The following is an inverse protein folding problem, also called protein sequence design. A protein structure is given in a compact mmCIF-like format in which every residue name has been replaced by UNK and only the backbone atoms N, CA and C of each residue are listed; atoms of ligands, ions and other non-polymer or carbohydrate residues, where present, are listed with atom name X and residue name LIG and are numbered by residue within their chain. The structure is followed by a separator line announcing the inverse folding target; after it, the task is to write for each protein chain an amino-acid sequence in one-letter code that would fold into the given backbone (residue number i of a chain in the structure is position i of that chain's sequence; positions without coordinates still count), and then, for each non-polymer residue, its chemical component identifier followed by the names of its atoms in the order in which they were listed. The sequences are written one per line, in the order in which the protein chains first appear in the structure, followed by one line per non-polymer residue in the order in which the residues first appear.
data_IF_258057455739
#
_entry.id   IF_258057455739
#
_cell.length_a   1.000
_cell.length_b   1.000
_cell.length_c   1.000
_cell.angle_alpha   90.00
_cell.angle_beta   90.00
_cell.angle_gamma   90.00
#
_symmetry.space_group_name_H-M   'P 1'
#
loop_
_entity.id
_entity.type
_entity.pdbx_description
1 polymer ?
#
# COMPACT_ATOMS: atom_id res chain seq x y z
N UNK A 1 20.75 2.80 6.96
CA UNK A 1 21.14 2.45 8.07
C UNK A 1 19.71 2.09 8.71
N UNK A 2 19.83 1.49 9.84
CA UNK A 2 18.85 0.82 10.67
C UNK A 2 18.25 1.67 11.59
N UNK A 3 16.98 2.08 11.85
CA UNK A 3 16.46 3.21 13.18
C UNK A 3 16.93 2.63 14.45
N UNK A 4 18.14 2.55 15.21
CA UNK A 4 18.86 2.33 16.27
C UNK A 4 18.14 2.68 17.19
N UNK A 5 16.54 3.42 17.55
CA UNK A 5 15.92 3.88 18.28
C UNK A 5 14.61 2.71 18.41
N UNK A 6 14.07 2.65 17.24
CA UNK A 6 13.83 1.34 17.02
C UNK A 6 13.81 -0.01 16.95
N UNK A 7 14.91 -0.42 17.00
CA UNK A 7 15.95 -1.52 17.53
C UNK A 7 16.02 -1.20 19.20
N UNK A 8 16.29 -0.05 19.67
CA UNK A 8 16.07 -0.23 20.93
C UNK A 8 14.33 -0.34 21.36
N UNK A 9 13.55 0.00 20.81
CA UNK A 9 11.97 -0.19 21.49
C UNK A 9 11.55 -1.79 21.32
N UNK A 10 12.06 -2.02 19.85
CA UNK A 10 11.46 -3.54 19.90
C UNK A 10 12.38 -4.55 20.80
N UNK A 11 13.45 -4.43 21.32
CA UNK A 11 14.37 -5.07 22.13
C UNK A 11 13.23 -4.99 23.67
N UNK A 12 13.05 -3.43 24.13
CA UNK A 12 12.59 -3.02 25.30
C UNK A 12 10.91 -3.87 25.19
N UNK A 13 9.95 -3.75 23.84
CA UNK A 13 8.83 -4.85 23.34
C UNK A 13 9.09 -6.24 24.16
N UNK A 14 10.06 -6.70 23.38
CA UNK A 14 10.06 -8.15 23.61
C UNK A 14 10.68 -8.62 24.90
N UNK A 15 11.79 -7.97 26.10
CA UNK A 15 11.81 -7.97 27.20
C UNK A 15 10.66 -8.00 27.89
N UNK A 16 9.85 -7.47 27.82
CA UNK A 16 9.02 -6.58 28.96
C UNK A 16 8.17 -7.66 29.14
N UNK A 17 7.24 -8.66 27.69
CA UNK A 17 6.42 -9.22 27.46
C UNK A 17 6.68 -10.50 27.27
N UNK A 18 8.61 -11.12 27.86
CA UNK A 18 8.94 -12.58 27.96
C UNK A 18 9.27 -13.54 27.63
N UNK A 19 8.58 -12.99 25.72
CA UNK A 19 7.99 -13.38 24.16
C UNK A 19 9.31 -14.71 24.76
N UNK A 20 8.54 -15.60 24.23
CA UNK A 20 9.45 -17.28 23.59
C UNK A 20 10.44 -16.81 22.30
N UNK A 21 11.32 -17.71 22.24
CA UNK A 21 12.18 -17.69 21.06
C UNK A 21 11.61 -17.51 19.86
N UNK A 22 10.64 -18.28 19.45
CA UNK A 22 10.32 -18.18 18.36
C UNK A 22 9.29 -17.21 18.04
N UNK A 23 8.32 -16.69 18.70
CA UNK A 23 7.62 -15.53 18.83
C UNK A 23 8.53 -14.34 18.39
N UNK A 24 9.83 -14.32 19.22
CA UNK A 24 10.92 -13.39 19.10
C UNK A 24 11.19 -13.41 17.82
N UNK A 25 11.89 -14.64 17.36
CA UNK A 25 12.58 -14.81 15.69
C UNK A 25 11.15 -14.15 15.19
N UNK A 26 10.09 -14.22 14.77
CA UNK A 26 9.19 -14.08 14.13
C UNK A 26 9.00 -12.53 13.72
N UNK A 27 8.70 -12.16 15.09
CA UNK A 27 8.63 -10.33 15.36
C UNK A 27 9.99 -9.98 14.69
N UNK A 28 11.00 -10.52 14.69
CA UNK A 28 12.07 -9.67 14.27
C UNK A 28 12.26 -9.70 13.06
N UNK A 29 12.02 -11.01 12.31
CA UNK A 29 11.84 -11.36 11.21
C UNK A 29 10.96 -10.20 10.46
N UNK A 30 9.23 -10.54 11.39
CA UNK A 30 8.69 -9.10 10.55
C UNK A 30 9.64 -7.97 10.68
N UNK A 31 10.04 -7.20 11.45
CA UNK A 31 9.39 -5.76 11.93
C UNK A 31 11.10 -5.01 10.68
N UNK A 32 12.12 -6.26 10.81
CA UNK A 32 13.37 -6.10 9.61
C UNK A 32 12.89 -6.29 8.30
N UNK A 33 11.93 -6.94 8.24
CA UNK A 33 11.69 -6.53 6.54
C UNK A 33 10.64 -5.68 6.38
N UNK A 34 10.15 -5.07 7.29
CA UNK A 34 9.09 -3.86 6.73
C UNK A 34 10.32 -2.49 7.22
N UNK A 35 11.19 -2.77 8.19
CA UNK A 35 12.18 -1.13 8.18
C UNK A 35 12.97 -1.27 7.00
N UNK A 36 13.28 -2.88 6.27
CA UNK A 36 14.09 -2.45 4.96
C UNK A 36 12.99 -2.08 3.65
N UNK A 37 12.10 -1.71 3.90
CA UNK A 37 11.40 -1.00 3.02
C UNK A 37 12.29 0.37 2.86
N UNK A 38 12.73 1.39 1.96
CA UNK A 38 13.36 2.20 1.61
C UNK A 38 12.11 3.43 1.26
N UNK A 39 11.72 4.24 2.17
CA UNK A 39 10.92 4.76 2.10
C UNK A 39 11.08 6.68 0.57
N UNK A 40 12.26 6.59 0.82
CA UNK A 40 12.99 7.25 -0.28
C UNK A 40 12.97 6.82 -1.78
N UNK A 41 13.19 5.49 -1.50
CA UNK A 41 13.22 5.29 -2.66
C UNK A 41 12.17 4.94 -3.73
N UNK A 42 10.91 4.15 -2.54
CA UNK A 42 10.03 3.86 -3.13
C UNK A 42 9.33 5.45 -3.58
N UNK A 43 9.49 7.02 -2.82
CA UNK A 43 9.09 7.99 -3.38
C UNK A 43 9.69 8.45 -4.12
N UNK A 44 10.91 8.11 -4.45
CA UNK A 44 11.89 8.68 -5.76
C UNK A 44 11.48 8.68 -7.03
N UNK A 45 10.99 9.88 -7.72
CA UNK A 45 10.53 9.73 -10.00
C UNK A 45 11.55 9.18 -10.55
N UNK A 46 11.29 7.64 -11.08
CA UNK A 46 12.12 7.21 -11.35
C UNK A 46 11.73 7.08 -13.02
N UNK A 47 12.29 7.34 -14.21
CA UNK A 47 12.10 7.33 -15.18
C UNK A 47 10.95 6.34 -15.88
N UNK A 48 9.89 6.48 -16.50
CA UNK A 48 8.81 5.34 -17.05
C UNK A 48 9.99 4.53 -17.57
N UNK A 49 10.69 4.59 -18.43
CA UNK A 49 11.40 3.32 -19.25
C UNK A 49 12.05 2.17 -18.15
N UNK A 50 12.31 2.91 -17.04
CA UNK A 50 12.85 2.01 -16.44
C UNK A 50 11.72 1.44 -15.06
N UNK A 51 10.90 2.35 -14.84
CA UNK A 51 9.21 1.31 -14.22
C UNK A 51 9.34 0.32 -15.08
N UNK A 52 8.62 0.26 -16.22
CA UNK A 52 8.53 -0.46 -17.29
C UNK A 52 9.16 -1.67 -17.42
N UNK A 53 10.66 -2.09 -17.12
CA UNK A 53 11.02 -2.97 -16.80
C UNK A 53 11.05 -3.83 -15.87
N UNK A 54 10.17 -3.26 -14.72
CA UNK A 54 9.38 -4.01 -13.57
C UNK A 54 8.02 -4.97 -13.17
N UNK A 55 7.59 -4.40 -14.38
CA UNK A 55 5.88 -4.43 -14.66
C UNK A 55 5.51 -6.08 -14.58
N UNK A 56 6.54 -6.57 -15.82
CA UNK A 56 6.07 -8.44 -15.55
C UNK A 56 6.63 -8.88 -14.23
N UNK A 57 7.34 -8.04 -13.44
CA UNK A 57 7.73 -8.41 -11.98
C UNK A 57 6.59 -8.41 -11.09
N UNK A 58 6.04 -6.80 -11.15
CA UNK A 58 4.94 -6.28 -10.54
C UNK A 58 3.74 -7.08 -10.45
N UNK A 59 3.39 -7.28 -12.09
CA UNK A 59 2.32 -8.72 -12.24
C UNK A 59 2.10 -9.56 -11.41
N UNK A 60 3.29 -10.60 -11.14
CA UNK A 60 3.74 -11.73 -10.75
C UNK A 60 2.91 -11.42 -9.30
N UNK A 61 3.85 -10.57 -8.51
CA UNK A 61 3.24 -10.13 -7.40
C UNK A 61 1.65 -9.74 -7.23
N UNK A 62 1.30 -8.83 -7.63
CA UNK A 62 -0.54 -9.07 -8.07
C UNK A 62 -0.95 -10.13 -7.99
N UNK A 63 -0.79 -11.01 -8.87
CA UNK A 63 -1.40 -12.38 -8.98
C UNK A 63 -1.45 -12.87 -7.73
N UNK A 64 -0.21 -13.00 -6.76
CA UNK A 64 0.01 -13.68 -5.76
C UNK A 64 -0.83 -12.93 -4.59
N UNK A 65 -0.96 -11.73 -4.96
CA UNK A 65 -1.54 -10.84 -3.87
C UNK A 65 -3.32 -11.08 -3.95
N UNK A 66 -3.55 -10.92 -5.16
CA UNK A 66 -4.86 -11.13 -5.53
C UNK A 66 -5.40 -12.81 -5.53
N UNK A 67 -4.81 -13.89 -5.25
CA UNK A 67 -4.87 -14.91 -4.47
C UNK A 67 -4.86 -15.27 -3.48
N UNK A 68 -4.07 -15.03 -2.56
CA UNK A 68 -3.85 -14.29 -1.34
C UNK A 68 -5.32 -14.07 -0.79
N UNK A 69 -5.79 -13.03 -1.09
CA UNK A 69 -6.98 -12.21 -0.63
C UNK A 69 -8.66 -13.43 -1.22
N UNK A 70 -8.21 -13.98 -2.15
CA UNK A 70 -9.82 -14.42 -3.02
C UNK A 70 -10.30 -15.70 -2.13
N UNK A 71 -9.37 -16.29 -0.83
CA UNK A 71 -10.31 -16.79 -0.18
C UNK A 71 -10.99 -16.20 0.92
N UNK A 72 -10.70 -15.33 0.93
CA UNK A 72 -11.31 -14.37 2.25
C UNK A 72 -12.78 -13.48 1.26
N UNK A 73 -12.32 -13.52 0.36
CA UNK A 73 -13.66 -12.60 -0.42
C UNK A 73 -14.57 -14.01 -0.83
N UNK A 74 -14.61 -15.07 -1.05
CA UNK A 74 -14.95 -16.23 -1.39
C UNK A 74 -15.60 -16.77 -0.32
N UNK A 75 -15.06 -16.83 0.81
CA UNK A 75 -15.95 -17.49 2.20
C UNK A 75 -16.93 -15.97 3.13
N UNK A 76 -16.52 -14.66 2.75
CA UNK A 76 -17.43 -13.74 3.23
C UNK A 76 -18.27 -13.13 2.40
N UNK A 77 -18.18 -13.98 0.75
CA UNK A 77 -19.35 -13.24 -0.22
C UNK A 77 -19.38 -12.00 -0.33
N UNK A 78 -18.12 -10.92 -0.69
CA UNK A 78 -17.25 -10.02 -0.32
C UNK A 78 -16.78 -9.92 -1.92
N UNK A 79 -16.33 -8.57 -2.30
CA UNK A 79 -15.41 -8.01 -2.96
C UNK A 79 -13.90 -8.09 -2.31
N UNK A 80 -12.64 -8.25 -3.44
CA UNK A 80 -11.44 -8.77 -3.13
C UNK A 80 -11.04 -6.91 -2.27
N UNK A 81 -11.56 -6.32 -2.70
CA UNK A 81 -10.85 -4.88 -1.82
C UNK A 81 -11.45 -4.73 -0.35
N UNK A 82 -13.11 -5.41 0.08
CA UNK A 82 -13.41 -5.27 1.27
C UNK A 82 -12.63 -6.64 1.52
N UNK A 83 -12.56 -7.56 1.17
CA UNK A 83 -11.55 -8.49 2.10
C UNK A 83 -10.17 -8.33 2.45
N UNK A 84 -9.61 -7.78 1.84
CA UNK A 84 -8.43 -6.93 2.62
C UNK A 84 -8.06 -6.69 4.30
N UNK A 85 -9.41 -6.10 4.58
CA UNK A 85 -9.45 -6.35 6.20
C UNK A 85 -9.33 -6.91 6.82
N UNK A 86 -10.20 -8.32 6.23
CA UNK A 86 -10.42 -9.99 7.25
C UNK A 86 -9.39 -10.18 7.50
N UNK A 87 -8.26 -10.55 7.13
CA UNK A 87 -7.68 -11.39 7.88
C UNK A 87 -6.97 -10.40 8.36
N UNK A 88 -6.64 -9.47 8.75
CA UNK A 88 -5.95 -8.49 9.83
C UNK A 88 -6.82 -8.72 11.43
N UNK A 89 -8.36 -8.26 10.86
CA UNK A 89 -9.29 -8.90 12.03
C UNK A 89 -9.19 -10.01 12.66
N UNK A 90 -9.33 -11.10 11.96
CA UNK A 90 -9.21 -12.39 12.32
C UNK A 90 -7.73 -12.62 13.07
N UNK A 91 -6.95 -12.48 13.23
CA UNK A 91 -5.37 -12.18 13.56
C UNK A 91 -5.71 -11.46 14.62
N UNK A 92 -6.30 -10.43 14.86
CA UNK A 92 -5.85 -9.30 16.38
C UNK A 92 -6.96 -10.36 17.07
N UNK A 93 -8.26 -11.00 16.57
CA UNK A 93 -8.99 -11.93 17.55
C UNK A 93 -8.38 -13.19 18.10
N UNK A 94 -7.41 -13.86 17.11
CA UNK A 94 -6.65 -14.96 17.66
C UNK A 94 -5.72 -14.52 18.48
N UNK A 95 -4.69 -12.70 18.61
CA UNK A 95 -3.83 -12.52 18.95
C UNK A 95 -4.68 -12.45 21.04
N UNK A 96 -5.99 -12.10 20.79
CA UNK A 96 -6.49 -11.46 21.91
C UNK A 96 -7.01 -13.43 22.98
N UNK A 97 -7.04 -14.40 22.00
CA UNK A 97 -7.28 -15.48 22.59
C UNK A 97 -6.00 -16.13 22.92
N UNK A 98 -4.88 -16.18 22.68
CA UNK A 98 -3.90 -16.65 22.93
C UNK A 98 -2.71 -15.75 24.09
N UNK A 99 -3.23 -14.56 24.06
CA UNK A 99 -2.83 -13.72 25.11
C UNK A 99 -1.53 -13.00 24.59
N UNK A 100 -1.77 -12.95 23.53
CA UNK A 100 -0.53 -11.76 22.62
C UNK A 100 -0.95 -10.57 22.10
N UNK A 101 -1.99 -10.15 22.63
CA UNK A 101 -2.57 -9.02 21.93
C UNK A 101 -1.77 -7.65 22.39
N UNK A 102 -1.63 -7.10 23.62
CA UNK A 102 -0.95 -6.17 24.15
C UNK A 102 0.38 -6.06 23.48
N UNK A 103 0.91 -7.20 23.55
CA UNK A 103 2.61 -7.32 22.51
C UNK A 103 2.38 -6.28 20.97
N UNK A 104 1.26 -7.02 21.11
CA UNK A 104 1.05 -6.47 18.92
C UNK A 104 0.35 -5.16 19.37
N UNK A 105 -0.58 -4.60 20.51
CA UNK A 105 -0.91 -3.26 20.51
C UNK A 105 0.59 -2.40 20.53
N UNK A 106 1.82 -2.62 21.19
CA UNK A 106 2.72 -1.41 21.22
C UNK A 106 3.77 -1.87 20.28
N UNK A 107 3.86 -3.01 19.52
CA UNK A 107 4.34 -3.30 17.94
C UNK A 107 3.68 -2.42 16.80
N UNK A 108 2.51 -1.88 17.50
CA UNK A 108 2.11 -1.15 16.53
C UNK A 108 2.44 0.24 16.63
N UNK A 109 2.99 0.68 18.08
CA UNK A 109 3.82 1.97 17.80
C UNK A 109 4.86 2.26 16.71
N UNK A 110 5.84 1.17 16.82
CA UNK A 110 6.98 0.64 15.79
C UNK A 110 5.96 0.99 14.38
N UNK A 111 5.52 -0.01 13.88
CA UNK A 111 4.93 -0.13 12.55
C UNK A 111 3.94 0.92 12.25
N UNK A 112 3.17 1.87 13.11
CA UNK A 112 2.60 2.97 12.33
C UNK A 112 3.85 3.67 13.16
N UNK A 113 4.81 4.13 13.23
CA UNK A 113 6.02 5.09 13.44
C UNK A 113 6.73 4.50 12.23
N UNK A 114 6.86 3.75 11.24
CA UNK A 114 7.14 3.29 9.88
C UNK A 114 6.21 4.04 9.09
N UNK A 115 5.25 3.60 9.28
CA UNK A 115 4.00 4.40 8.18
C UNK A 115 3.89 5.88 8.55
N UNK A 116 3.91 6.46 9.41
CA UNK A 116 4.40 7.77 9.39
C UNK A 116 5.52 8.16 8.46
N UNK A 117 6.94 7.48 8.49
CA UNK A 117 7.93 8.22 7.86
C UNK A 117 7.54 7.94 6.26
N UNK A 118 6.96 7.02 5.88
CA UNK A 118 6.25 6.80 4.47
C UNK A 118 5.42 7.87 3.72
N UNK A 119 4.23 8.20 4.95
CA UNK A 119 3.26 9.46 4.65
C UNK A 119 4.07 10.72 4.42
N UNK A 120 5.55 10.83 5.22
CA UNK A 120 6.61 11.89 5.11
C UNK A 120 7.32 12.24 4.06
N UNK A 121 7.50 10.85 3.55
CA UNK A 121 8.16 10.80 2.14
C UNK A 121 7.28 10.96 0.83
N UNK A 122 5.96 10.42 0.92
CA UNK A 122 4.45 10.72 0.09
C UNK A 122 4.77 12.39 -0.24
N UNK A 123 4.66 12.82 1.13
CA UNK A 123 3.90 13.86 1.05
C UNK A 123 5.45 15.28 0.20
N UNK A 124 6.46 14.80 0.68
CA UNK A 124 7.81 15.57 0.17
C UNK A 124 7.49 14.97 -1.85
N UNK A 125 7.51 13.55 -1.59
CA UNK A 125 7.51 13.43 -3.10
C UNK A 125 6.29 14.33 -3.91
N UNK A 126 5.00 14.46 -3.30
CA UNK A 126 4.22 15.15 -4.01
C UNK A 126 4.71 16.77 -4.25
N UNK A 127 5.30 17.52 -3.28
CA UNK A 127 6.02 18.94 -3.59
C UNK A 127 6.47 18.89 -4.55
N UNK A 128 7.43 17.60 -4.83
CA UNK A 128 8.61 17.70 -6.06
C UNK A 128 7.81 17.45 -6.88
N UNK A 129 6.56 16.90 -7.15
CA UNK A 129 5.09 16.74 -8.35
C UNK A 129 4.93 17.97 -8.64
N UNK A 130 4.69 18.97 -7.84
CA UNK A 130 3.98 19.56 -8.14
C UNK A 130 4.93 21.21 -9.22
N UNK A 131 6.20 20.86 -9.29
CA UNK A 131 6.98 21.89 -9.65
C UNK A 131 6.61 21.28 -11.33
N UNK A 132 6.22 20.71 -11.69
CA UNK A 132 5.70 19.83 -13.17
C UNK A 132 4.62 20.96 -13.82
N UNK A 133 3.74 21.85 -12.86
CA UNK A 133 3.12 22.81 -13.20
C UNK A 133 4.00 24.23 -13.11
N UNK A 134 4.17 25.10 -13.85
CA UNK A 134 4.34 26.22 -14.16
C UNK A 134 3.03 26.94 -14.10
N UNK A 135 2.82 27.50 -12.60
CA UNK A 135 1.96 27.92 -12.53
C UNK A 135 1.72 29.24 -11.01
N UNK A 136 1.26 30.40 -11.23
CA UNK A 136 2.40 31.36 -10.36
C UNK A 136 1.89 31.45 -8.21
N UNK A 137 1.45 30.45 -8.00
CA UNK A 137 1.03 29.90 -6.83
C UNK A 137 1.34 28.77 -6.27
N UNK A 138 2.44 28.95 -5.40
CA UNK A 138 2.78 27.58 -4.90
C UNK A 138 1.58 27.76 -3.17
N UNK A 139 0.91 27.36 -3.76
CA UNK A 139 -0.89 27.28 -2.75
C UNK A 139 -0.21 25.44 -1.94
N UNK A 140 0.35 25.63 -0.93
CA UNK A 140 0.24 24.87 -0.11
C UNK A 140 -0.58 25.00 1.19
N UNK A 141 -1.92 24.99 0.79
CA UNK A 141 -3.49 25.59 1.26
C UNK A 141 -3.10 24.38 2.36
N UNK A 142 -2.77 24.61 3.84
CA UNK A 142 -3.04 23.23 5.23
C UNK A 142 -4.64 23.02 5.14
N UNK A 143 -5.34 23.17 4.31
CA UNK A 143 -6.70 22.95 5.29
C UNK A 143 -7.23 21.48 5.06
N UNK A 144 -7.57 21.55 6.27
CA UNK A 144 -8.02 20.09 6.79
C UNK A 144 -9.62 19.69 6.54
N UNK A 145 -10.03 20.81 5.67
CA UNK A 145 -11.24 20.40 5.62
C UNK A 145 -11.32 20.88 4.11
N UNK A 146 -10.36 20.72 3.24
CA UNK A 146 -10.14 20.85 1.74
C UNK A 146 -10.16 19.18 1.18
N UNK A 147 -11.25 18.91 0.71
CA UNK A 147 -11.15 17.41 0.18
C UNK A 147 -9.62 17.34 -0.86
N UNK A 148 -9.40 18.10 -1.42
CA UNK A 148 -8.24 17.94 -2.27
C UNK A 148 -6.58 19.01 -1.72
N UNK A 149 -6.45 18.71 -1.09
CA UNK A 149 -4.91 18.60 -0.29
C UNK A 149 -3.80 17.55 -0.25
N UNK A 150 -2.79 17.54 -0.60
CA UNK A 150 -1.67 16.58 -0.71
C UNK A 150 -1.72 16.13 0.28
N UNK A 151 -2.01 16.27 1.83
CA UNK A 151 -1.79 15.71 2.87
C UNK A 151 -2.95 14.61 2.85
N UNK A 152 -3.98 14.99 2.21
CA UNK A 152 -5.15 13.76 2.48
C UNK A 152 -4.74 12.73 1.59
N UNK A 153 -3.82 13.10 0.47
CA UNK A 153 -3.46 11.79 -0.33
C UNK A 153 -2.36 11.12 0.68
N UNK A 154 -1.02 12.07 1.41
CA UNK A 154 -0.09 11.54 2.13
C UNK A 154 -0.51 10.70 3.17
N UNK A 155 -1.39 11.19 3.69
CA UNK A 155 -2.24 10.48 4.98
C UNK A 155 -3.02 9.16 4.84
N UNK A 156 -3.63 9.04 3.61
CA UNK A 156 -3.93 8.08 2.49
C UNK A 156 -3.31 6.85 2.74
N UNK A 157 -1.88 7.83 1.78
CA UNK A 157 -0.97 6.10 1.36
C UNK A 157 -0.41 6.25 2.93
N UNK A 158 0.29 6.58 4.09
CA UNK A 158 0.13 6.44 5.53
C UNK A 158 -0.61 5.46 6.24
N UNK A 159 -2.17 6.01 5.52
CA UNK A 159 -2.78 4.61 6.73
C UNK A 159 -3.26 3.37 5.85
N UNK A 160 -3.11 3.55 4.56
CA UNK A 160 -2.79 1.92 4.34
C UNK A 160 -1.55 1.31 4.33
N UNK A 161 -0.43 1.49 4.05
CA UNK A 161 1.07 1.09 4.88
C UNK A 161 0.74 0.53 6.08
N UNK A 162 -0.06 1.91 6.98
CA UNK A 162 0.01 1.55 8.36
C UNK A 162 -1.02 0.15 8.78
N UNK A 163 -1.65 0.11 7.90
CA UNK A 163 -2.98 -1.30 7.85
C UNK A 163 -2.26 -2.86 7.15
N UNK A 164 -1.02 -2.46 6.28
CA UNK A 164 -0.47 -3.54 5.55
C UNK A 164 0.62 -3.80 6.36
N UNK A 165 1.05 -3.07 7.57
CA UNK A 165 2.49 -3.51 8.39
C UNK A 165 2.15 -4.02 9.10
N UNK A 166 0.91 -3.36 10.18
CA UNK A 166 0.39 -4.06 11.09
C UNK A 166 -0.44 -5.31 10.76
N UNK A 167 -0.46 -5.38 9.68
CA UNK A 167 -1.68 -6.66 8.92
C UNK A 167 -0.20 -7.64 9.02
N UNK A 168 1.01 -7.52 8.42
CA UNK A 168 1.66 -8.32 7.92
C UNK A 168 2.36 -9.02 9.19
N UNK A 169 2.67 -7.97 10.26
CA UNK A 169 3.30 -8.16 11.27
C UNK A 169 2.35 -9.49 12.31
N UNK A 170 1.48 -9.00 12.76
CA UNK A 170 0.21 -9.78 13.57
C UNK A 170 -0.08 -11.17 12.92
N UNK A 171 -0.34 -11.56 11.32
CA UNK A 171 -0.01 -12.47 10.60
C UNK A 171 1.39 -13.30 10.69
N UNK A 172 2.28 -12.73 10.54
CA UNK A 172 3.46 -13.59 10.21
C UNK A 172 3.71 -14.17 12.03
N UNK A 173 3.33 -13.45 13.19
CA UNK A 173 3.41 -14.02 14.01
C UNK A 173 2.25 -15.44 14.42
N UNK A 174 1.12 -15.14 13.97
CA UNK A 174 0.00 -15.99 14.14
C UNK A 174 -0.03 -17.21 13.30
N UNK A 175 0.51 -16.89 12.40
CA UNK A 175 -0.20 -18.13 11.18
C UNK A 175 1.24 -17.07 9.92
N UNK A 176 2.38 -17.88 10.15
CA UNK A 176 3.61 -17.20 9.09
C UNK A 176 2.86 -18.04 7.87
N UNK A 177 2.54 -19.51 7.65
CA UNK A 177 2.64 -20.22 6.38
C UNK A 177 1.17 -19.82 5.80
N UNK A 178 0.30 -19.07 6.43
CA UNK A 178 -0.29 -18.59 5.13
C UNK A 178 -0.62 -16.66 5.64
N UNK A 179 0.11 -15.95 5.66
CA UNK A 179 -0.01 -14.65 6.04
C UNK A 179 0.12 -14.03 4.40
N UNK A 180 -1.53 -13.34 3.92
CA UNK A 180 -1.69 -12.99 2.77
C UNK A 180 -1.34 -11.59 2.76
N UNK A 181 -0.22 -11.24 3.65
CA UNK A 181 0.30 -10.10 3.31
C UNK A 181 1.77 -10.30 2.66
N UNK A 182 1.98 -11.04 2.86
CA UNK A 182 3.37 -11.62 2.23
C UNK A 182 2.99 -10.95 0.98
N UNK A 183 3.01 -11.24 0.00
CA UNK A 183 2.93 -10.19 -1.24
C UNK A 183 2.68 -9.00 -1.25
N UNK A 184 1.79 -8.52 0.04
CA UNK A 184 1.30 -7.06 -0.12
C UNK A 184 3.15 -6.14 0.33
N UNK A 185 3.91 -6.84 1.35
CA UNK A 185 5.03 -6.60 1.47
C UNK A 185 5.73 -6.78 0.51
N UNK A 186 5.76 -8.01 -0.34
CA UNK A 186 6.82 -7.90 -1.80
C UNK A 186 6.36 -6.65 -2.47
N UNK A 187 4.87 -6.52 -2.63
CA UNK A 187 5.05 -4.91 -3.67
C UNK A 187 5.35 -3.57 -2.82
N UNK A 188 5.32 -3.26 -1.53
CA UNK A 188 6.18 -2.31 -1.32
C UNK A 188 7.80 -2.21 -1.40
N UNK A 189 8.01 -3.38 -0.99
CA UNK A 189 9.86 -3.61 -1.66
C UNK A 189 10.13 -3.64 -2.93
N UNK A 190 9.12 -3.29 -3.82
CA UNK A 190 9.85 -3.25 -5.28
C UNK A 190 8.57 -1.61 -5.30
N UNK A 191 8.77 -0.63 -4.58
CA UNK A 191 8.42 0.66 -4.57
C UNK A 191 6.79 1.12 -4.99
N UNK A 192 6.09 0.19 -4.56
CA UNK A 192 4.91 0.18 -4.38
C UNK A 192 4.61 1.22 -3.19
N UNK A 193 3.72 2.87 -3.89
CA UNK A 193 3.89 3.71 -3.11
C UNK A 193 2.53 3.35 -2.14
N UNK A 194 1.48 2.69 -3.41
CA UNK A 194 -0.09 2.50 -2.48
C UNK A 194 -0.66 1.15 -3.18
N UNK A 195 -1.68 0.64 -2.69
CA UNK A 195 -2.01 -0.76 -3.89
C UNK A 195 -3.43 -1.11 -2.98
N UNK A 196 -4.17 -0.91 -3.85
CA UNK A 196 -5.79 -1.41 -3.76
C UNK A 196 -6.62 -2.11 -4.60
N UNK A 197 -7.50 -2.88 -4.78
CA UNK A 197 -8.27 -3.30 -5.59
C UNK A 197 -9.64 -2.33 -6.26
N UNK A 198 -9.32 -2.26 -7.43
CA UNK A 198 -10.36 -1.42 -8.11
C UNK A 198 -11.24 -1.67 -9.03
N UNK A 199 -12.31 -1.31 -9.23
CA UNK A 199 -13.21 -2.04 -10.31
C UNK A 199 -12.89 -1.09 -11.70
N UNK A 200 -13.19 -1.89 -12.53
CA UNK A 200 -12.59 -1.84 -13.90
C UNK A 200 -13.60 -2.25 -14.98
N UNK A 201 -13.98 -1.54 -15.85
CA UNK A 201 -14.85 -2.08 -17.10
C UNK A 201 -14.15 -2.16 -18.57
N UNK A 202 -14.04 -2.80 -19.05
CA UNK A 202 -13.48 -3.30 -20.67
C UNK A 202 -14.81 -3.89 -21.38
N UNK A 203 -15.19 -3.59 -22.47
CA UNK A 203 -15.91 -3.87 -23.07
C UNK A 203 -17.26 -4.48 -22.66
N UNK A 204 -17.71 -4.30 -21.85
CA UNK A 204 -19.14 -3.86 -20.71
C UNK A 204 -18.49 -5.68 -20.04
N UNK A 205 -17.93 -5.65 -19.27
CA UNK A 205 -17.42 -6.65 -18.67
C UNK A 205 -16.67 -5.90 -17.66
N UNK A 206 -16.98 -5.91 -16.22
CA UNK A 206 -16.59 -5.63 -14.66
C UNK A 206 -15.57 -6.67 -14.28
N UNK A 207 -14.66 -6.11 -13.47
CA UNK A 207 -13.48 -6.91 -13.01
C UNK A 207 -12.98 -6.08 -11.95
N UNK A 208 -12.59 -6.92 -10.67
CA UNK A 208 -11.71 -6.26 -9.89
C UNK A 208 -10.39 -6.60 -10.05
N UNK A 209 -9.47 -5.53 -10.41
CA UNK A 209 -8.15 -5.86 -10.50
C UNK A 209 -7.19 -4.93 -9.48
N UNK A 210 -6.05 -5.56 -8.95
CA UNK A 210 -5.19 -5.15 -8.02
C UNK A 210 -4.51 -3.83 -8.67
N UNK A 211 -4.76 -2.54 -8.23
CA UNK A 211 -3.76 -0.97 -8.71
C UNK A 211 -3.29 -1.23 -7.80
N UNK A 212 -1.58 -0.83 -8.20
CA UNK A 212 -0.37 -0.15 -7.22
C UNK A 212 -0.12 0.98 -8.16
N UNK A 213 0.17 2.12 -7.32
CA UNK A 213 0.82 3.21 -6.95
C UNK A 213 2.34 3.40 -7.57
N UNK A 214 2.64 4.20 -8.40
CA UNK A 214 4.29 4.60 -8.04
C UNK A 214 4.44 5.94 -8.77
N UNK A 215 5.51 6.76 -7.87
CA UNK A 215 5.90 7.74 -8.48
C UNK A 215 6.93 7.85 -9.55
N UNK A 216 6.85 8.17 -10.65
CA UNK A 216 7.41 7.86 -12.24
C UNK A 216 7.59 9.47 -12.89
N UNK A 217 8.41 9.30 -13.83
CA UNK A 217 8.37 10.51 -14.71
C UNK A 217 8.04 10.21 -15.98
N UNK A 218 7.13 10.82 -16.49
CA UNK A 218 6.86 10.42 -17.82
C UNK A 218 7.03 11.39 -18.77
N UNK A 219 7.93 11.17 -19.87
CA UNK A 219 8.09 12.21 -21.27
C UNK A 219 6.96 12.67 -21.51
N UNK A 220 6.74 14.58 -21.42
CA UNK A 220 5.84 15.24 -21.64
C UNK A 220 4.60 15.45 -20.76
N UNK A 221 4.72 14.33 -20.21
CA UNK A 221 3.40 14.68 -18.64
C UNK A 221 3.82 15.49 -17.33
N UNK A 222 5.06 14.54 -17.17
CA UNK A 222 5.90 15.69 -15.90
C UNK A 222 5.78 14.50 -15.12
N UNK A 223 6.43 14.31 -13.67
CA UNK A 223 6.45 13.72 -12.53
C UNK A 223 4.94 13.38 -11.70
N UNK A 224 4.51 12.26 -12.11
CA UNK A 224 2.94 11.84 -11.56
C UNK A 224 3.01 10.61 -11.22
N UNK A 225 2.13 10.20 -10.89
CA UNK A 225 1.80 8.87 -9.96
C UNK A 225 1.48 8.08 -11.13
N UNK A 226 2.23 6.80 -11.19
CA UNK A 226 1.67 5.64 -12.36
C UNK A 226 0.75 5.04 -11.76
N UNK A 227 -0.03 4.36 -12.46
CA UNK A 227 -1.30 3.47 -11.75
C UNK A 227 -1.36 2.46 -12.83
N UNK A 228 -0.60 1.16 -12.00
CA UNK A 228 -0.30 0.05 -12.79
C UNK A 228 -0.99 -0.81 -12.10
N UNK A 229 -1.89 -1.48 -13.32
CA UNK A 229 -3.22 -2.56 -12.71
C UNK A 229 -2.55 -4.75 -12.84
N UNK A 230 -3.17 -5.10 -12.81
CA UNK A 230 -2.87 -6.37 -12.58
C UNK A 230 -3.28 -6.38 -14.19
N UNK A 231 -2.30 -7.53 -14.98
CA UNK A 231 -2.30 -8.23 -16.33
C UNK A 231 -2.10 -6.68 -17.17
N UNK A 232 -1.74 -5.17 -16.83
CA UNK A 232 -1.25 -4.16 -17.69
C UNK A 232 0.07 -4.75 -18.02
N UNK A 233 0.57 -4.64 -19.12
CA UNK A 233 1.69 -4.88 -20.12
C UNK A 233 2.78 -3.61 -20.33
N UNK A 234 2.24 -2.89 -20.02
CA UNK A 234 2.75 -1.38 -20.11
C UNK A 234 2.11 0.04 -19.11
N UNK A 235 2.87 0.98 -18.80
CA UNK A 235 1.63 1.86 -18.17
C UNK A 235 0.71 2.52 -19.20
N UNK A 236 -0.64 2.68 -18.73
CA UNK A 236 -1.80 2.78 -19.08
C UNK A 236 -2.43 4.13 -18.68
N UNK A 237 -2.64 4.31 -16.88
CA UNK A 237 -2.58 5.01 -16.17
C UNK A 237 -1.99 5.88 -15.61
N UNK A 238 -2.46 7.23 -15.06
CA UNK A 238 -1.50 7.76 -14.43
C UNK A 238 -2.08 8.90 -13.42
N UNK A 239 -2.23 9.36 -11.95
CA UNK A 239 -2.62 10.35 -11.70
C UNK A 239 -1.76 11.36 -11.25
N UNK A 240 -2.38 12.65 -11.19
CA UNK A 240 -1.63 13.83 -10.99
C UNK A 240 -1.38 14.11 -9.22
N UNK A 241 -0.30 14.39 -8.14
CA UNK A 241 -0.93 14.81 -7.15
C UNK A 241 -1.46 15.80 -7.21
N UNK A 242 -3.09 15.41 -6.22
CA UNK A 242 -4.07 16.86 -5.92
C UNK A 242 -4.84 16.50 -6.99
N UNK A 243 -5.20 15.61 -7.78
CA UNK A 243 -6.33 15.48 -8.55
C UNK A 243 -6.99 14.55 -7.24
N UNK A 244 -8.47 14.58 -7.48
CA UNK A 244 -9.04 13.20 -6.77
C UNK A 244 -8.37 12.24 -6.90
N UNK A 245 -8.66 11.28 -5.88
CA UNK A 245 -7.55 10.06 -5.66
C UNK A 245 -8.32 9.14 -6.78
N UNK A 246 -9.59 8.98 -6.54
CA UNK A 246 -10.30 7.96 -7.92
C UNK A 246 -10.49 8.71 -9.37
N UNK A 247 -9.70 10.10 -9.43
CA UNK A 247 -9.47 10.71 -10.80
C UNK A 247 -8.33 9.94 -11.22
N UNK A 248 -8.40 8.99 -11.91
CA UNK A 248 -7.48 8.30 -12.90
C UNK A 248 -7.27 8.95 -14.55
N UNK A 249 -6.36 9.18 -14.72
CA UNK A 249 -6.27 9.21 -16.05
C UNK A 249 -5.50 8.34 -16.96
N UNK A 250 -6.42 7.87 -17.94
CA UNK A 250 -5.81 7.09 -19.49
C UNK A 250 -4.87 7.84 -19.53
N UNK A 251 -3.91 7.41 -20.47
CA UNK A 251 -3.03 7.67 -21.69
C UNK A 251 -3.49 7.52 -22.59
N UNK A 252 -3.59 9.04 -23.32
CA UNK A 252 -4.32 8.56 -24.65
C UNK A 252 -3.87 8.28 -25.96
N UNK A 253 -4.90 7.17 -26.28
CA UNK A 253 -4.70 5.88 -26.94
C UNK A 253 -3.81 4.63 -26.25
N UNK A 254 -4.11 4.37 -25.53
CA UNK A 254 -3.45 3.43 -24.94
C UNK A 254 -4.08 2.51 -24.24
N UNK A 255 -5.58 2.64 -23.97
CA UNK A 255 -6.29 1.81 -23.89
C UNK A 255 -7.88 1.99 -23.08
N UNK A 256 -8.84 1.21 -23.56
CA UNK A 256 -10.24 1.00 -23.35
C UNK A 256 -10.57 1.19 -22.04
N UNK A 257 -9.93 0.53 -21.15
CA UNK A 257 -10.10 -0.03 -20.22
C UNK A 257 -10.20 0.93 -18.53
N UNK A 258 -11.69 1.50 -18.47
CA UNK A 258 -12.13 1.99 -17.80
C UNK A 258 -12.14 1.92 -16.21
N UNK A 259 -11.65 2.73 -15.14
CA UNK A 259 -11.82 2.47 -13.46
C UNK A 259 -12.92 3.48 -13.14
N UNK A 260 -13.95 2.47 -12.83
CA UNK A 260 -15.13 2.67 -12.32
C UNK A 260 -15.73 2.74 -11.00
N UNK A 261 -14.42 2.58 -10.28
CA UNK A 261 -14.72 2.75 -8.74
C UNK A 261 -13.84 1.77 -7.45
N UNK A 262 -14.27 1.95 -6.52
CA UNK A 262 -13.99 0.90 -5.97
C UNK A 262 -14.77 -0.05 -5.42
N UNK A 263 -14.76 -1.42 -5.15
CA UNK A 263 -15.74 -2.24 -4.95
C UNK A 263 -15.94 -2.13 -3.43
N UNK A 264 -17.06 -1.24 -2.91
CA UNK A 264 -17.29 -1.45 -1.98
C UNK A 264 -18.41 -2.05 -1.59
N UNK A 265 -18.42 -2.62 -0.62
CA UNK A 265 -19.22 -3.71 0.54
C UNK A 265 -20.83 -4.05 -0.77
N UNK A 266 -21.40 -2.69 -1.32
CA UNK A 266 -22.82 -2.47 -1.90
C UNK A 266 -22.57 -3.03 -3.32
N UNK A 267 -21.81 -3.88 -3.90
CA UNK A 267 -21.78 -4.34 -5.35
C UNK A 267 -21.48 -5.76 -5.16
N UNK A 268 -22.51 -6.68 -4.20
CA UNK A 268 -23.54 -7.93 -4.94
C UNK A 268 -24.52 -7.54 -5.05
N UNK A 269 -24.98 -7.02 -6.13
CA UNK A 269 -26.28 -6.97 -7.11
C UNK A 269 -26.19 -8.56 -7.44
N UNK A 270 -26.64 -9.17 -6.96
CA UNK A 270 -27.79 -10.08 -7.50
C UNK A 270 -27.07 -11.31 -8.17
#
# INVERSE_FOLDING_TARGET
MPNEIDATILENIVEKYHLDKKTMFLINRAWNRIDAIDESETFGYEPVEEFEKKLSHLNRIKEKTVEAFRPFADTYHTSLCAAMGIPMMRSIERSKKIGNYEVFHELFGLTNAKAKRFGLAALYSSIQGQKNKVHDTYNIVFDRDSPWTYRNEAEHMEEYARYHFNSYMINQVIDETSNPFVPVIELYEYGVADCIFMQTEQHGTIRERLATFHPVSIPKIGNVIAVHMTDDEKLVHYRRWGDPYFTINSIKGQTELRIIGIADQRFISD
#
